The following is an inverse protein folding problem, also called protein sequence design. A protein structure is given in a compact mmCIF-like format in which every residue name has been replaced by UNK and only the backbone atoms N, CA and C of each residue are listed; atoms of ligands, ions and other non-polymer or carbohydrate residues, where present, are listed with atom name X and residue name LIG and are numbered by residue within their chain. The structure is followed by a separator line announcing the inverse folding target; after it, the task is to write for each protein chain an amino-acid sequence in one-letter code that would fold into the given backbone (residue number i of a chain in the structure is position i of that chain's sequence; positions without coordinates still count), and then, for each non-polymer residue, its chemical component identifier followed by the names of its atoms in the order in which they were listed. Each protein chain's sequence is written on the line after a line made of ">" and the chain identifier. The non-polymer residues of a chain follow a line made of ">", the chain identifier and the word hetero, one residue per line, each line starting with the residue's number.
data_IF_298619038425
#
_entry.id   IF_298619038425
#
_cell.length_a   1.000
_cell.length_b   1.000
_cell.length_c   1.000
_cell.angle_alpha   90.00
_cell.angle_beta   90.00
_cell.angle_gamma   90.00
#
_symmetry.space_group_name_H-M   'P 1'
#
loop_
_entity.id
_entity.type
_entity.pdbx_description
1 polymer ?
#
# COMPACT_ATOMS: atom_id res chain seq x y z
N UNK A 1 -4.42 -4.80 15.01
CA UNK A 1 -4.67 -3.45 14.91
C UNK A 1 -5.83 -3.00 15.04
N UNK A 2 -5.46 -1.51 15.02
CA UNK A 2 -6.55 -0.92 15.58
C UNK A 2 -7.70 -0.40 14.50
N UNK A 3 -8.87 0.51 14.54
CA UNK A 3 -9.74 0.18 13.83
C UNK A 3 -9.07 1.28 12.84
N UNK A 4 -9.02 2.46 13.21
CA UNK A 4 -8.33 3.54 12.35
C UNK A 4 -6.98 3.13 11.18
N UNK A 5 -6.40 2.13 11.79
CA UNK A 5 -5.08 1.25 10.90
C UNK A 5 -6.13 0.62 9.81
N UNK A 6 -6.69 0.03 10.05
CA UNK A 6 -7.80 -0.92 9.30
C UNK A 6 -8.28 -0.02 7.79
N UNK A 7 -8.94 1.23 8.19
CA UNK A 7 -9.42 2.55 7.58
C UNK A 7 -8.23 2.73 6.53
N UNK A 8 -7.61 3.39 6.71
CA UNK A 8 -6.37 3.71 6.22
C UNK A 8 -5.98 2.31 5.31
N UNK A 9 -5.67 1.29 5.57
CA UNK A 9 -4.88 0.26 4.87
C UNK A 9 -6.10 0.04 3.59
N UNK A 10 -7.56 0.25 4.33
CA UNK A 10 -7.97 -0.35 3.24
C UNK A 10 -8.39 1.23 1.74
N UNK A 11 -8.56 2.09 2.35
CA UNK A 11 -8.17 2.65 1.84
C UNK A 11 -6.69 2.99 0.65
N UNK A 12 -5.69 2.56 1.13
CA UNK A 12 -4.19 1.90 0.13
C UNK A 12 -4.58 0.92 -0.95
N UNK A 13 -5.51 -0.20 -0.34
CA UNK A 13 -5.91 -1.00 -1.16
C UNK A 13 -6.47 -0.99 -2.23
N UNK A 14 -7.72 0.03 -1.76
CA UNK A 14 -9.08 0.68 -2.83
C UNK A 14 -8.28 1.39 -3.52
N UNK A 15 -7.03 2.13 -3.60
CA UNK A 15 -6.39 3.04 -4.04
C UNK A 15 -5.72 1.88 -5.01
N UNK A 16 -5.02 0.52 -4.88
CA UNK A 16 -3.99 0.29 -5.90
C UNK A 16 -5.12 -0.57 -7.00
N UNK A 17 -6.38 -1.51 -6.54
CA UNK A 17 -7.44 -2.26 -7.38
C UNK A 17 -8.37 -1.53 -7.06
N UNK A 18 -8.97 -0.67 -6.91
CA UNK A 18 -10.39 -0.05 -7.04
C UNK A 18 -11.05 -0.01 -5.88
N UNK A 19 -12.13 0.83 -5.84
CA UNK A 19 -12.92 1.10 -4.67
C UNK A 19 -13.85 -0.24 -4.77
N UNK A 20 -13.80 -0.90 -2.99
CA UNK A 20 -15.19 -1.95 -2.93
C UNK A 20 -13.63 -3.67 -3.24
N UNK A 21 -12.49 -2.96 -3.32
CA UNK A 21 -11.27 -4.44 -3.44
C UNK A 21 -11.30 -4.60 -1.60
N UNK A 22 -11.28 -3.91 -0.60
CA UNK A 22 -11.41 -4.66 0.51
C UNK A 22 -12.22 -3.62 1.57
N UNK A 23 -12.66 -4.13 2.53
CA UNK A 23 -13.22 -2.93 3.35
C UNK A 23 -12.55 -2.59 4.77
N UNK A 24 -12.63 -1.98 5.70
CA UNK A 24 -12.00 -2.06 6.92
C UNK A 24 -12.09 -3.33 7.77
N UNK A 25 -13.01 -3.64 7.81
CA UNK A 25 -12.93 -4.90 9.14
C UNK A 25 -12.31 -6.49 8.48
N UNK A 26 -12.44 -6.41 6.94
CA UNK A 26 -11.67 -7.37 6.06
C UNK A 26 -10.16 -7.40 5.85
N UNK A 27 -8.89 -6.28 6.29
CA UNK A 27 -8.16 -6.32 6.57
C UNK A 27 -7.16 -7.15 7.79
N UNK A 28 -6.34 -7.73 7.69
CA UNK A 28 -5.66 -8.32 8.12
C UNK A 28 -4.05 -8.63 7.82
N UNK A 29 -3.38 -8.35 8.61
CA UNK A 29 -1.80 -8.36 8.61
C UNK A 29 -0.77 -8.64 7.23
N UNK A 30 -1.45 -9.73 6.48
CA UNK A 30 -0.64 -10.12 4.98
C UNK A 30 -1.24 -9.06 4.46
N UNK A 31 -2.43 -9.04 4.17
CA UNK A 31 -2.65 -7.35 3.51
C UNK A 31 -1.95 -6.09 3.22
N UNK A 32 -2.01 -5.83 5.02
CA UNK A 32 -0.86 -4.57 5.33
C UNK A 32 1.04 -4.64 4.72
N UNK A 33 1.36 -5.72 4.45
CA UNK A 33 2.24 -6.36 3.99
C UNK A 33 2.20 -6.25 2.48
N UNK A 34 1.72 -6.97 1.93
CA UNK A 34 1.10 -6.42 0.38
C UNK A 34 0.96 -4.98 0.10
N UNK A 35 0.06 -4.92 0.74
CA UNK A 35 0.10 -2.94 0.42
C UNK A 35 1.46 -2.02 0.94
N UNK A 36 2.33 -2.41 1.50
CA UNK A 36 3.05 -1.94 2.23
C UNK A 36 3.87 -2.21 1.16
N UNK A 37 4.41 -3.08 0.23
CA UNK A 37 5.16 -3.58 -0.64
C UNK A 37 4.78 -2.90 -1.95
N UNK A 38 3.83 -2.75 -2.01
CA UNK A 38 3.02 -2.28 -3.49
C UNK A 38 3.10 -0.71 -3.38
N UNK A 39 3.26 0.25 -2.43
CA UNK A 39 3.63 1.15 -2.16
C UNK A 39 5.46 1.47 -2.45
N UNK A 40 5.83 0.82 -2.21
CA UNK A 40 7.31 0.73 -1.68
C UNK A 40 8.12 1.11 -3.18
N UNK A 41 6.48 -0.08 -4.03
CA UNK A 41 7.78 -0.52 -5.75
C UNK A 41 6.83 1.02 -6.53
N UNK A 42 6.00 1.57 -6.10
CA UNK A 42 4.94 2.82 -7.19
C UNK A 42 5.69 3.75 -6.21
N UNK A 43 6.00 3.99 -4.98
CA UNK A 43 6.97 5.26 -4.91
C UNK A 43 8.38 5.29 -5.91
N UNK A 44 9.58 3.77 -5.50
CA UNK A 44 10.56 3.82 -5.79
C UNK A 44 10.21 3.78 -7.71
N UNK A 45 9.45 3.31 -7.72
CA UNK A 45 8.57 3.84 -9.77
C UNK A 45 8.67 5.50 -9.64
N UNK A 46 7.78 5.81 -9.32
CA UNK A 46 7.98 7.64 -8.91
C UNK A 46 8.91 8.25 -8.67
N UNK A 47 9.82 7.72 -7.86
CA UNK A 47 11.17 8.69 -7.30
C UNK A 47 12.26 8.55 -8.60
N UNK A 48 11.96 7.46 -9.05
CA UNK A 48 12.95 6.56 -10.33
C UNK A 48 12.67 7.95 -12.00
N UNK A 49 11.61 8.11 -11.97
CA UNK A 49 10.99 9.52 -12.30
C UNK A 49 11.44 10.68 -12.42
N UNK A 50 11.47 10.80 -10.96
CA UNK A 50 11.89 12.31 -10.39
C UNK A 50 13.69 12.49 -10.38
N UNK A 51 14.44 11.29 -10.59
CA UNK A 51 15.58 11.36 -10.53
C UNK A 51 16.20 11.54 -9.10
N UNK A 52 15.06 10.80 -8.01
CA UNK A 52 15.88 11.18 -6.84
C UNK A 52 16.63 9.89 -6.25
N UNK A 53 17.63 10.06 -5.34
CA UNK A 53 17.99 8.76 -4.89
C UNK A 53 17.82 8.12 -3.65
N UNK A 54 17.39 7.30 -3.53
CA UNK A 54 16.44 6.26 -2.75
C UNK A 54 17.62 6.20 -1.16
N UNK A 55 17.12 6.33 -0.22
CA UNK A 55 17.35 5.77 1.10
C UNK A 55 17.39 4.50 1.01
N UNK A 56 18.18 3.55 1.38
CA UNK A 56 18.55 2.29 2.01
C UNK A 56 17.56 1.82 2.81
N UNK A 57 16.65 1.65 3.16
CA UNK A 57 16.33 1.16 4.48
C UNK A 57 16.02 -0.50 4.75
N UNK A 58 16.51 -1.16 5.89
CA UNK A 58 16.64 -2.74 6.05
C UNK A 58 14.90 -2.68 6.17
N UNK A 59 14.32 -4.26 5.83
CA UNK A 59 12.97 -4.56 5.83
C UNK A 59 12.58 -4.53 7.49
N UNK A 60 11.46 -3.35 7.96
CA UNK A 60 11.06 -3.29 8.73
C UNK A 60 10.36 -4.29 9.06
N UNK A 61 9.86 -4.54 10.88
CA UNK A 61 9.12 -5.15 11.66
C UNK A 61 7.52 -5.11 10.91
N UNK A 62 6.67 -5.80 11.40
CA UNK A 62 5.84 -6.00 10.56
C UNK A 62 4.18 -4.68 11.76
N UNK A 63 4.83 -4.86 13.09
CA UNK A 63 4.30 -3.45 13.20
C UNK A 63 4.60 -1.87 13.07
N UNK A 64 5.96 -1.89 12.07
CA UNK A 64 6.28 -1.07 11.67
C UNK A 64 5.42 -0.88 10.17
N UNK A 65 5.41 -1.52 9.71
CA UNK A 65 4.64 -1.97 8.00
C UNK A 65 2.96 -1.34 8.51
N UNK A 66 2.62 -1.73 9.28
CA UNK A 66 1.34 -1.27 9.55
C UNK A 66 0.84 0.43 9.62
N UNK A 67 2.19 0.75 10.34
CA UNK A 67 1.79 2.07 11.07
C UNK A 67 2.21 3.14 9.83
N UNK A 68 3.12 2.87 9.09
CA UNK A 68 3.66 3.11 7.84
C UNK A 68 2.52 3.15 6.95
N UNK A 69 2.11 1.54 6.63
CA UNK A 69 0.77 2.13 5.36
C UNK A 69 -0.56 2.43 5.85
N UNK A 70 -0.79 2.56 7.28
CA UNK A 70 -1.84 3.15 7.80
C UNK A 70 -1.75 5.00 7.50
N UNK A 71 -0.45 5.22 7.72
CA UNK A 71 0.40 6.73 7.85
C UNK A 71 0.32 7.26 6.34
N UNK A 72 0.28 6.55 5.42
CA UNK A 72 0.32 7.09 3.86
C UNK A 72 -1.21 6.76 3.08
N UNK A 73 -1.91 6.19 3.39
CA UNK A 73 -3.61 5.65 3.54
C UNK A 73 -4.45 6.95 3.82
N UNK A 74 -3.67 8.01 5.05
CA UNK A 74 -4.61 8.54 5.45
C UNK A 74 -3.86 10.31 4.52
N UNK A 75 -2.76 9.74 3.79
CA UNK A 75 -2.56 11.70 2.97
C UNK A 75 -3.12 10.77 1.78
N UNK A 76 -3.33 9.67 1.43
CA UNK A 76 -4.21 9.38 -0.11
C UNK A 76 -5.48 9.85 0.18
N UNK A 77 -6.15 9.59 1.34
CA UNK A 77 -7.32 10.08 1.75
C UNK A 77 -7.28 11.58 2.14
N UNK A 78 -6.82 12.03 2.30
CA UNK A 78 -6.68 13.78 2.05
C UNK A 78 -5.89 14.30 0.45
N UNK A 79 -6.10 13.66 -0.33
CA UNK A 79 -5.88 13.97 -1.45
C UNK A 79 -4.35 14.25 -1.88
N UNK A 80 -3.49 13.60 -0.82
CA UNK A 80 -2.24 14.01 -1.53
C UNK A 80 -1.14 12.70 -1.45
N UNK A 81 -1.28 12.45 -2.94
CA UNK A 81 -0.66 11.65 -3.93
C UNK A 81 0.37 11.23 -4.74
N UNK A 82 1.33 11.65 -4.44
CA UNK A 82 3.03 11.79 -4.97
C UNK A 82 3.24 10.96 -5.72
N UNK A 83 2.51 10.06 -6.13
CA UNK A 83 2.55 8.81 -7.03
C UNK A 83 2.00 8.86 -8.19
N UNK A 84 2.91 8.50 -9.81
CA UNK A 84 2.03 8.99 -10.59
C UNK A 84 1.53 7.43 -11.16
N UNK A 85 0.43 7.97 -12.21
CA UNK A 85 -0.34 6.83 -12.34
C UNK A 85 0.13 5.57 -12.86
N UNK A 86 0.89 5.85 -13.86
CA UNK A 86 2.01 4.54 -14.70
C UNK A 86 2.22 3.64 -13.75
N UNK A 87 2.87 4.15 -12.82
CA UNK A 87 3.25 3.70 -11.07
C UNK A 87 2.74 2.80 -11.08
N UNK A 88 1.62 3.24 -10.54
CA UNK A 88 0.21 2.97 -9.48
C UNK A 88 0.02 1.74 -10.68
N UNK A 89 -0.01 1.88 -11.36
CA UNK A 89 -0.98 0.62 -12.86
C UNK A 89 -0.30 -0.43 -13.10
N UNK A 90 1.06 -0.15 -13.13
CA UNK A 90 2.07 -1.34 -13.21
C UNK A 90 1.96 -2.01 -11.84
N UNK A 91 2.19 -1.16 -10.54
CA UNK A 91 2.42 -2.28 -9.16
C UNK A 91 1.17 -3.04 -9.19
N UNK A 92 -0.13 -2.02 -9.62
CA UNK A 92 -1.38 -2.86 -9.53
C UNK A 92 -1.38 -3.96 -10.23
N UNK A 93 -1.34 -4.21 -11.36
CA UNK A 93 -0.74 -5.96 -12.42
C UNK A 93 -0.18 -6.66 -11.67
N UNK A 94 1.04 -6.40 -11.17
CA UNK A 94 2.41 -7.06 -10.28
C UNK A 94 1.86 -7.92 -9.09
N UNK A 95 1.07 -6.66 -7.97
CA UNK A 95 0.49 -7.37 -6.87
C UNK A 95 -1.09 -7.86 -6.74
N UNK A 96 -1.40 -8.09 -8.09
CA UNK A 96 -3.00 -8.51 -7.61
C UNK A 96 -3.35 -10.03 -6.88
N UNK A 97 -2.37 -11.06 -7.99
CA UNK A 97 -2.22 -12.20 -7.13
C UNK A 97 -1.70 -12.09 -5.95
N UNK A 98 -0.80 -11.58 -5.46
CA UNK A 98 -0.40 -11.30 -4.10
C UNK A 98 -1.54 -11.27 -3.13
N UNK A 99 -2.10 -9.95 -3.43
CA UNK A 99 -3.43 -9.48 -2.95
C UNK A 99 -4.79 -10.35 -2.46
N UNK A 100 -4.90 -10.80 -3.82
CA UNK A 100 -6.19 -12.30 -3.48
C UNK A 100 -5.73 -13.23 -2.69
N UNK A 101 -4.49 -13.85 -2.78
CA UNK A 101 -3.99 -14.65 -1.73
C UNK A 101 -4.12 -14.07 -0.46
N UNK A 102 -3.72 -12.58 -0.08
CA UNK A 102 -3.89 -12.12 1.16
C UNK A 102 -5.11 -12.22 1.92
N UNK A 103 -5.86 -11.66 0.58
CA UNK A 103 -7.52 -11.69 1.17
C UNK A 103 -8.15 -12.96 1.98
N UNK A 104 -8.00 -14.48 1.54
CA UNK A 104 -8.05 -15.59 1.95
C UNK A 104 -7.16 -16.20 3.12
N UNK A 105 -6.53 -15.08 3.29
CA UNK A 105 -5.61 -15.10 4.44
C UNK A 105 -4.22 -15.95 4.60
N UNK A 106 -3.95 -16.50 3.24
CA UNK A 106 -2.53 -17.11 2.90
C UNK A 106 -1.79 -15.78 2.66
#
# INVERSE_FOLDING_TARGET
>A
MESDQREHISTVINYFWGDGTTSPESVNQGMATIAYEALEEAQSCSAAMDFVPRPISGRPGGKYIIKQVAKIGKRIASGDTQIYETCRNRVAINFRTQIEMAKQGL
#
